data_IF_795030840952
#
_entry.id   IF_795030840952
#
_cell.length_a   1.000
_cell.length_b   1.000
_cell.length_c   1.000
_cell.angle_alpha   90.00
_cell.angle_beta   90.00
_cell.angle_gamma   90.00
#
_symmetry.space_group_name_H-M   'P 1'
#
loop_
_entity.id
_entity.type
_entity.pdbx_description
1 polymer ?
#
# COMPACT_ATOMS: atom_id res chain seq x y z
N UNK A 1 -68.69 52.57 35.42
CA UNK A 1 -67.56 52.35 36.22
C UNK A 1 -66.85 51.18 35.35
N UNK A 2 -65.51 51.11 34.77
CA UNK A 2 -65.05 50.36 34.40
C UNK A 2 -63.93 49.49 35.14
N UNK A 3 -64.37 48.16 34.91
CA UNK A 3 -63.55 47.32 35.22
C UNK A 3 -62.29 46.93 33.96
N UNK A 4 -60.76 46.77 34.04
CA UNK A 4 -60.37 46.40 32.96
C UNK A 4 -59.46 44.93 33.62
N UNK A 5 -60.17 43.79 32.85
CA UNK A 5 -59.77 42.66 33.04
C UNK A 5 -58.22 42.51 32.26
N UNK A 6 -57.12 42.32 33.12
CA UNK A 6 -55.40 42.20 32.39
C UNK A 6 -55.53 41.00 31.63
N UNK A 7 -55.01 40.84 30.88
CA UNK A 7 -54.20 39.15 30.16
C UNK A 7 -53.02 39.61 30.14
N UNK A 8 -52.18 38.36 31.45
CA UNK A 8 -51.57 37.61 31.27
C UNK A 8 -50.64 37.02 30.22
N UNK A 9 -49.90 37.57 29.51
CA UNK A 9 -49.48 36.99 28.22
C UNK A 9 -48.16 36.42 28.86
N UNK A 10 -48.15 34.45 28.58
CA UNK A 10 -47.33 34.31 29.32
C UNK A 10 -46.07 33.78 27.74
N UNK A 11 -45.20 34.14 27.92
CA UNK A 11 -44.14 34.18 26.92
C UNK A 11 -43.02 32.56 27.09
N UNK A 12 -43.21 32.31 26.12
CA UNK A 12 -42.62 30.77 25.77
C UNK A 12 -41.50 31.13 25.53
N UNK A 13 -40.04 30.64 25.97
CA UNK A 13 -38.61 30.88 25.34
C UNK A 13 -38.42 29.67 24.71
N UNK A 14 -38.30 29.54 23.56
CA UNK A 14 -37.42 28.70 22.71
C UNK A 14 -36.49 28.07 22.90
N UNK A 15 -35.79 27.08 23.71
CA UNK A 15 -34.72 26.85 23.90
C UNK A 15 -34.57 25.54 22.36
N UNK A 16 -33.38 26.53 21.71
CA UNK A 16 -33.15 26.00 20.37
C UNK A 16 -31.44 25.45 20.91
N UNK A 17 -32.09 23.85 20.90
CA UNK A 17 -30.52 23.36 21.07
C UNK A 17 -29.83 22.85 20.01
N UNK A 18 -28.60 23.36 19.51
CA UNK A 18 -27.75 23.23 18.96
C UNK A 18 -26.96 21.96 18.94
N UNK A 19 -27.65 21.41 17.55
CA UNK A 19 -27.03 19.77 17.63
C UNK A 19 -25.72 20.40 16.93
N UNK A 20 -24.65 19.56 17.64
CA UNK A 20 -23.33 19.53 16.92
C UNK A 20 -23.46 19.12 16.17
N UNK A 21 -22.98 19.37 15.05
CA UNK A 21 -22.74 18.22 13.76
C UNK A 21 -21.10 17.57 14.25
N UNK A 22 -21.68 16.13 15.29
CA UNK A 22 -20.51 15.47 14.65
C UNK A 22 -19.84 15.34 13.19
N UNK A 23 -18.48 15.95 13.15
CA UNK A 23 -17.80 15.09 11.95
C UNK A 23 -18.06 13.98 11.94
N UNK A 24 -18.49 13.25 11.23
CA UNK A 24 -18.50 12.18 10.81
C UNK A 24 -16.76 11.61 10.37
N UNK A 25 -16.11 11.60 11.45
CA UNK A 25 -14.57 10.89 10.97
C UNK A 25 -15.04 9.64 10.15
N UNK A 26 -13.69 9.67 8.86
CA UNK A 26 -14.05 8.77 8.27
C UNK A 26 -13.86 7.05 9.00
N UNK A 27 -14.72 5.92 8.96
CA UNK A 27 -14.40 4.99 9.41
C UNK A 27 -13.49 4.65 9.15
N UNK A 28 -12.23 4.63 9.11
CA UNK A 28 -10.67 3.76 8.79
C UNK A 28 -11.69 2.23 7.98
N UNK A 29 -10.94 1.92 7.23
CA UNK A 29 -11.66 0.63 6.57
C UNK A 29 -10.11 -0.52 6.10
N UNK A 30 -9.41 -0.81 6.60
CA UNK A 30 -8.45 -1.49 6.46
C UNK A 30 -7.42 -2.02 6.94
N UNK A 31 -6.12 -2.09 6.68
CA UNK A 31 -5.37 -2.60 8.01
C UNK A 31 -3.99 -1.07 8.24
N UNK A 32 -4.72 -0.39 7.32
CA UNK A 32 -2.95 0.39 7.71
C UNK A 32 -3.94 1.90 7.89
N UNK A 33 -4.12 2.93 8.86
CA UNK A 33 -4.58 4.13 8.54
C UNK A 33 -4.15 5.66 8.50
N UNK A 34 -2.90 5.21 7.53
CA UNK A 34 -2.68 6.12 6.92
C UNK A 34 -2.17 5.96 5.32
N UNK A 35 -2.90 4.62 4.62
CA UNK A 35 -2.91 4.76 3.18
C UNK A 35 -4.45 4.74 2.82
N UNK A 36 -5.17 4.95 3.72
CA UNK A 36 -7.01 5.51 3.07
C UNK A 36 -6.51 6.34 1.72
N UNK A 37 -7.27 6.40 0.84
CA UNK A 37 -7.24 7.72 -0.69
C UNK A 37 -6.20 6.79 -1.58
N UNK A 38 -4.96 6.49 -1.54
CA UNK A 38 -3.66 6.41 -1.36
C UNK A 38 -4.17 5.61 -2.92
N UNK A 39 -3.49 5.76 -4.43
CA UNK A 39 -3.78 4.92 -5.44
C UNK A 39 -3.76 3.22 -5.39
N UNK A 40 -2.09 3.01 -4.58
CA UNK A 40 -2.45 1.96 -3.83
C UNK A 40 -2.55 1.18 -2.97
N UNK A 41 -3.11 2.05 -2.21
CA UNK A 41 -4.39 1.37 -1.36
C UNK A 41 -4.59 -0.34 -0.95
N UNK A 42 -5.08 -0.83 -2.68
CA UNK A 42 -5.88 -1.94 -2.46
C UNK A 42 -4.61 -3.34 -2.83
N UNK A 43 -3.48 -3.12 -2.95
CA UNK A 43 -2.13 -3.66 -3.15
C UNK A 43 -1.67 -3.51 -1.32
N UNK A 44 -1.31 -2.27 -0.92
CA UNK A 44 -0.93 -2.67 -0.13
C UNK A 44 -1.64 -3.57 1.12
N UNK A 45 -3.18 -2.98 1.14
CA UNK A 45 -3.76 -4.48 1.59
C UNK A 45 -3.31 -5.76 1.36
N UNK A 46 -3.34 -6.23 0.00
CA UNK A 46 -3.01 -6.92 -0.38
C UNK A 46 -1.60 -8.33 0.03
N UNK A 47 -0.20 -7.00 0.46
CA UNK A 47 0.83 -7.53 0.63
C UNK A 47 0.54 -7.63 2.60
N UNK A 48 -0.39 -7.38 3.10
CA UNK A 48 -0.69 -6.90 4.51
C UNK A 48 -1.71 -8.51 4.86
N UNK A 49 -2.02 -8.67 3.64
CA UNK A 49 -3.42 -10.17 3.80
C UNK A 49 -2.47 -11.50 3.77
N UNK A 50 -1.40 -11.25 2.98
CA UNK A 50 -0.07 -12.48 2.87
C UNK A 50 0.92 -11.88 3.57
N UNK A 51 0.73 -11.48 4.87
CA UNK A 51 1.72 -11.26 5.97
C UNK A 51 3.64 -10.77 5.68
N UNK A 52 3.01 -9.97 4.04
CA UNK A 52 4.28 -9.21 3.78
C UNK A 52 4.97 -8.72 4.54
N UNK A 53 3.91 -7.54 4.33
CA UNK A 53 4.09 -5.74 5.30
C UNK A 53 3.60 -5.97 6.93
N UNK A 54 4.09 -5.58 7.49
CA UNK A 54 3.81 -5.56 9.07
C UNK A 54 3.66 -3.85 9.41
N UNK A 55 3.63 -3.07 8.28
CA UNK A 55 3.39 -1.69 9.03
C UNK A 55 4.90 -1.07 9.24
N UNK A 56 4.89 0.34 9.84
CA UNK A 56 5.87 1.39 10.35
C UNK A 56 5.98 1.76 11.42
N UNK A 57 4.76 1.55 12.35
CA UNK A 57 5.50 1.68 13.37
C UNK A 57 4.99 0.89 14.56
N UNK A 58 6.08 0.05 14.55
CA UNK A 58 6.28 -0.74 15.87
C UNK A 58 5.98 -0.64 17.17
N UNK A 59 5.17 -0.71 18.61
CA UNK A 59 5.10 -2.27 17.91
C UNK A 59 3.38 -2.35 17.85
N UNK A 60 2.66 -0.87 18.04
CA UNK A 60 1.18 -0.57 17.42
C UNK A 60 1.08 -1.34 15.58
N UNK A 61 1.74 -0.80 15.01
CA UNK A 61 1.85 -1.21 13.23
C UNK A 61 0.52 -1.32 12.68
N UNK A 62 -0.12 0.13 12.85
CA UNK A 62 -1.84 0.78 12.57
C UNK A 62 -1.32 1.52 11.45
N UNK A 63 0.26 1.63 11.37
CA UNK A 63 0.57 3.11 10.00
C UNK A 63 1.09 1.87 9.17
N UNK A 64 1.12 2.07 7.78
CA UNK A 64 2.26 1.87 6.85
C UNK A 64 3.10 2.84 6.17
N UNK A 65 3.02 4.39 6.13
CA UNK A 65 4.20 5.07 5.63
C UNK A 65 4.50 4.92 4.04
N UNK A 66 3.08 5.30 3.82
CA UNK A 66 3.30 5.01 2.22
C UNK A 66 4.18 5.73 1.43
N UNK A 67 4.71 7.03 1.46
CA UNK A 67 5.74 7.90 0.97
C UNK A 67 6.86 7.46 1.26
N UNK A 68 6.98 6.88 1.87
CA UNK A 68 8.85 6.47 2.71
C UNK A 68 9.36 5.78 1.54
N UNK A 69 10.48 6.10 1.39
CA UNK A 69 11.69 5.42 0.55
C UNK A 69 12.18 4.11 1.52
N UNK A 70 11.76 3.10 0.51
CA UNK A 70 12.20 1.77 1.05
C UNK A 70 13.94 1.62 1.15
N UNK A 71 13.92 1.53 2.32
CA UNK A 71 15.52 0.89 2.71
C UNK A 71 15.72 -0.65 2.14
N UNK A 72 17.07 -1.01 1.97
CA UNK A 72 17.98 -2.19 1.37
C UNK A 72 17.33 -3.06 2.61
N UNK A 73 17.81 -3.03 4.20
CA UNK A 73 17.09 -3.95 4.71
C UNK A 73 15.48 -3.98 4.56
N UNK A 74 14.80 -3.26 4.77
CA UNK A 74 13.29 -3.44 4.51
C UNK A 74 12.85 -4.25 3.04
N UNK A 75 13.52 -3.79 1.58
CA UNK A 75 13.57 -4.89 1.12
C UNK A 75 13.95 -6.43 1.02
N UNK A 76 14.78 -6.68 2.02
CA UNK A 76 15.32 -7.93 2.28
C UNK A 76 14.02 -8.74 2.99
N UNK A 77 13.58 -7.58 4.12
CA UNK A 77 12.48 -8.57 4.71
C UNK A 77 10.67 -8.28 4.12
N UNK A 78 10.98 -7.69 3.32
CA UNK A 78 10.10 -7.84 2.12
C UNK A 78 10.11 -9.46 1.23
N UNK A 79 10.87 -9.56 0.62
CA UNK A 79 11.20 -10.70 0.06
C UNK A 79 11.42 -11.97 0.71
N UNK A 80 12.07 -11.87 1.55
CA UNK A 80 12.21 -13.23 2.97
C UNK A 80 10.83 -13.50 3.59
N UNK A 81 9.78 -12.88 3.48
CA UNK A 81 8.18 -13.00 4.05
C UNK A 81 7.40 -13.82 2.69
N UNK A 82 7.83 -12.49 1.84
CA UNK A 82 7.01 -12.80 0.54
C UNK A 82 7.67 -14.66 -0.31
N UNK A 83 8.84 -15.00 0.20
CA UNK A 83 9.40 -16.29 -0.28
C UNK A 83 9.43 -16.94 0.20
N UNK A 84 9.57 -16.70 2.25
CA UNK A 84 9.43 -17.62 2.48
C UNK A 84 10.81 -18.82 2.55
N UNK A 85 12.12 -17.50 2.67
CA UNK A 85 13.41 -17.58 2.57
C UNK A 85 14.01 -18.88 3.07
N UNK A 86 14.74 -19.91 3.02
CA UNK A 86 15.07 -20.45 3.53
C UNK A 86 16.27 -19.89 4.75
N UNK A 87 16.59 -20.59 6.58
CA UNK A 87 17.23 -19.87 7.32
C UNK A 87 18.72 -20.47 7.03
N UNK A 88 19.94 -19.18 7.45
CA UNK A 88 21.05 -19.42 7.48
C UNK A 88 21.95 -19.09 8.45
N UNK A 89 22.92 -19.77 8.81
CA UNK A 89 24.15 -19.77 9.05
C UNK A 89 25.42 -18.53 9.16
N UNK A 90 25.16 -18.50 8.08
CA UNK A 90 26.57 -17.81 7.18
C UNK A 90 26.28 -16.26 7.29
N UNK A 91 26.95 -15.50 7.90
CA UNK A 91 26.66 -14.25 7.80
C UNK A 91 27.70 -13.77 6.78
N UNK A 92 27.06 -12.94 5.80
CA UNK A 92 27.92 -12.70 4.16
C UNK A 92 27.97 -11.39 4.39
N UNK A 93 27.51 -10.37 5.19
CA UNK A 93 28.19 -8.78 5.29
C UNK A 93 28.77 -8.40 6.55
N UNK A 94 29.73 -7.51 6.58
CA UNK A 94 30.34 -7.14 8.13
C UNK A 94 28.94 -5.74 8.29
N UNK A 95 28.14 -5.42 7.67
CA UNK A 95 28.06 -3.65 8.13
C UNK A 95 26.41 -4.24 8.50
N UNK A 96 25.60 -5.54 8.82
CA UNK A 96 24.18 -5.12 8.87
C UNK A 96 24.41 -5.92 10.35
N UNK A 97 25.43 -6.08 11.13
CA UNK A 97 25.53 -6.02 12.52
C UNK A 97 24.79 -5.68 13.21
N UNK A 98 23.62 -6.41 13.75
CA UNK A 98 22.80 -5.41 14.86
C UNK A 98 21.94 -4.12 14.37
N UNK A 99 21.53 -4.94 12.72
CA UNK A 99 20.26 -4.50 12.13
C UNK A 99 19.14 -5.61 12.40
N UNK A 100 17.44 -4.71 12.75
CA UNK A 100 16.68 -5.64 12.99
C UNK A 100 16.39 -6.27 11.91
N UNK A 101 17.20 -6.20 10.47
CA UNK A 101 16.94 -6.56 9.42
C UNK A 101 18.18 -8.33 8.75
N UNK A 102 19.15 -8.25 10.00
CA UNK A 102 20.19 -8.58 9.34
C UNK A 102 19.74 -10.73 9.45
N UNK A 103 18.65 -10.99 10.07
CA UNK A 103 18.31 -12.29 9.67
C UNK A 103 17.77 -12.55 7.89
N UNK A 104 17.04 -11.65 7.64
CA UNK A 104 16.82 -10.92 6.42
C UNK A 104 17.24 -11.20 5.34
N UNK A 105 18.52 -10.03 5.13
CA UNK A 105 19.69 -10.25 5.09
C UNK A 105 20.40 -11.27 4.73
N UNK A 106 20.44 -11.91 5.24
CA UNK A 106 21.39 -13.44 5.51
C UNK A 106 20.97 -14.17 4.29
N UNK A 107 19.53 -14.50 4.72
CA UNK A 107 18.78 -15.52 3.72
C UNK A 107 18.82 -14.98 2.23
N UNK A 108 18.37 -13.36 2.75
CA UNK A 108 18.14 -13.20 0.24
C UNK A 108 19.58 -13.15 -0.23
N UNK A 109 20.86 -13.43 1.22
CA UNK A 109 22.15 -13.80 0.13
C UNK A 109 21.98 -14.84 0.26
N UNK A 110 21.97 -15.89 1.16
CA UNK A 110 22.20 -17.29 0.86
C UNK A 110 20.61 -17.97 -0.27
N UNK A 111 20.03 -17.04 -0.51
CA UNK A 111 19.44 -17.52 -1.65
C UNK A 111 20.05 -16.85 -3.02
N UNK A 112 21.01 -16.37 -3.38
CA UNK A 112 21.47 -15.43 -3.77
C UNK A 112 20.67 -14.36 -5.08
N UNK A 113 19.59 -13.71 -4.04
CA UNK A 113 18.91 -12.20 -4.67
C UNK A 113 19.78 -11.38 -4.66
N UNK A 114 21.05 -11.00 -3.43
CA UNK A 114 21.49 -9.99 -3.43
C UNK A 114 23.29 -10.02 -3.17
N UNK A 115 23.70 -9.08 -3.98
CA UNK A 115 25.54 -9.42 -4.33
C UNK A 115 26.08 -8.49 -3.26
N UNK A 116 25.08 -7.70 -2.65
CA UNK A 116 25.65 -6.39 -1.41
C UNK A 116 25.60 -5.16 -2.44
N UNK A 117 26.66 -4.13 -1.52
CA UNK A 117 26.46 -2.69 -2.44
C UNK A 117 27.92 -2.28 -2.74
N UNK A 118 29.02 -2.59 -2.64
CA UNK A 118 29.91 -2.05 -2.87
C UNK A 118 30.97 -3.09 -3.32
N UNK A 119 30.53 -3.24 -5.38
CA UNK A 119 31.39 -3.94 -5.59
C UNK A 119 33.37 -3.33 -5.95
N UNK A 120 34.22 -4.19 -5.82
CA UNK A 120 34.01 -5.99 -6.61
C UNK A 120 33.96 -6.33 -5.05
N UNK A 121 34.23 -6.14 -3.91
CA UNK A 121 34.35 -6.65 -2.45
C UNK A 121 33.09 -7.23 -2.46
N UNK A 122 32.00 -6.71 -2.43
CA UNK A 122 30.88 -7.12 -2.12
C UNK A 122 30.07 -7.74 -0.55
N UNK A 123 31.09 -7.05 0.16
CA UNK A 123 31.56 -7.46 1.74
C UNK A 123 30.37 -7.00 2.31
N UNK A 124 29.58 -5.61 1.64
CA UNK A 124 28.54 -4.95 2.40
C UNK A 124 27.26 -4.91 1.89
N UNK A 125 25.67 -5.00 3.12
CA UNK A 125 25.30 -5.13 2.19
C UNK A 125 24.41 -3.00 2.35
N UNK A 126 25.08 -2.70 3.33
CA UNK A 126 24.60 -1.18 3.37
C UNK A 126 22.64 -0.87 3.44
N UNK A 127 22.32 -1.42 4.87
CA UNK A 127 20.45 -1.83 4.92
C UNK A 127 19.88 -0.79 4.90
N UNK A 128 20.37 0.88 5.58
CA UNK A 128 19.56 2.07 5.93
C UNK A 128 19.65 3.03 4.37
N UNK A 129 20.66 2.27 3.36
CA UNK A 129 20.45 2.87 1.72
C UNK A 129 19.22 2.89 1.45
N UNK A 130 18.69 3.47 0.97
CA UNK A 130 17.80 3.35 -0.11
C UNK A 130 17.89 2.77 -1.12
N UNK A 131 16.69 2.14 -1.82
CA UNK A 131 16.59 1.26 -3.30
C UNK A 131 16.43 1.71 -3.91
N UNK A 132 16.73 2.07 -4.95
CA UNK A 132 16.89 3.17 -6.61
C UNK A 132 15.69 1.97 -7.73
N UNK A 133 14.65 2.09 -8.33
CA UNK A 133 14.02 1.08 -8.92
C UNK A 133 14.71 0.81 -9.73
N UNK A 134 16.14 0.85 -10.14
CA UNK A 134 16.97 -0.41 -11.36
C UNK A 134 17.46 -0.92 -10.27
N UNK A 135 17.81 -1.12 -8.72
CA UNK A 135 18.55 -1.70 -8.16
C UNK A 135 16.96 -2.42 -7.53
N UNK A 136 16.01 -2.08 -7.20
CA UNK A 136 14.77 -3.31 -7.17
C UNK A 136 14.31 -4.60 -8.25
N UNK A 137 14.40 -3.47 -9.77
CA UNK A 137 14.33 -4.73 -10.99
C UNK A 137 15.61 -5.77 -10.50
N UNK A 138 16.70 -5.43 -10.42
CA UNK A 138 17.93 -6.91 -10.02
C UNK A 138 17.34 -7.40 -9.19
N UNK A 139 16.67 -6.95 -8.19
CA UNK A 139 16.21 -7.80 -6.84
C UNK A 139 15.29 -8.82 -7.11
N UNK A 140 14.41 -8.02 -7.58
CA UNK A 140 13.19 -8.92 -7.95
C UNK A 140 13.37 -9.86 -8.97
N UNK A 141 13.81 -9.35 -10.32
CA UNK A 141 14.09 -10.68 -11.31
C UNK A 141 15.07 -11.66 -10.64
N UNK A 142 16.10 -11.32 -9.95
CA UNK A 142 16.92 -12.78 -9.49
C UNK A 142 15.93 -13.21 -8.45
N UNK A 143 14.90 -12.97 -7.31
CA UNK A 143 13.86 -13.66 -6.53
C UNK A 143 12.49 -14.14 -7.17
N UNK A 144 12.57 -13.87 -8.38
CA UNK A 144 11.51 -14.43 -8.66
C UNK A 144 12.36 -15.13 -10.24
N UNK A 145 13.22 -15.46 -10.56
CA UNK A 145 13.91 -15.98 -11.70
C UNK A 145 13.57 -15.80 -12.73
N UNK A 146 13.14 -14.43 -12.77
CA UNK A 146 12.35 -13.92 -14.44
C UNK A 146 14.17 -13.98 -15.69
N UNK A 147 13.55 -14.24 -16.90
CA UNK A 147 14.77 -14.85 -17.78
C UNK A 147 14.44 -14.52 -19.02
N UNK A 148 13.03 -13.72 -19.26
CA UNK A 148 12.31 -13.65 -20.43
C UNK A 148 12.78 -11.99 -20.64
N UNK A 149 13.01 -11.22 -21.50
CA UNK A 149 13.34 -9.43 -21.79
C UNK A 149 13.01 -8.92 -22.71
N UNK A 150 11.88 -9.62 -23.35
CA UNK A 150 10.89 -9.47 -24.47
C UNK A 150 11.56 -8.89 -25.50
N UNK A 151 12.99 -8.58 -26.01
CA UNK A 151 13.68 -8.82 -26.86
C UNK A 151 14.37 -7.17 -26.78
N UNK A 152 14.19 -6.82 -25.15
CA UNK A 152 15.00 -5.20 -24.61
C UNK A 152 14.83 -3.78 -25.10
N UNK A 153 14.53 -3.00 -24.35
CA UNK A 153 14.70 -1.83 -24.67
C UNK A 153 13.57 -1.43 -24.86
N UNK A 154 12.13 -1.63 -23.82
CA UNK A 154 11.18 -1.63 -23.68
C UNK A 154 11.01 0.07 -23.15
N UNK A 155 12.16 0.36 -22.26
CA UNK A 155 11.75 2.20 -21.85
C UNK A 155 13.21 2.70 -22.52
N UNK A 156 12.39 4.00 -22.82
CA UNK A 156 13.47 4.77 -23.71
C UNK A 156 14.47 5.79 -22.69
N UNK A 157 14.27 5.40 -20.77
CA UNK A 157 15.63 5.68 -20.38
C UNK A 157 15.98 4.84 -19.62
N UNK A 158 16.52 3.78 -20.50
CA UNK A 158 17.23 2.88 -19.67
C UNK A 158 18.19 2.70 -20.09
N UNK A 159 18.40 3.51 -21.70
CA UNK A 159 19.85 2.71 -22.27
C UNK A 159 20.95 3.63 -21.37
N UNK A 160 22.26 2.49 -20.87
CA UNK A 160 23.12 2.96 -20.51
C UNK A 160 23.22 2.24 -19.06
N UNK A 161 21.71 1.89 -18.33
CA UNK A 161 21.91 1.30 -16.99
C UNK A 161 22.21 0.21 -17.17
N UNK A 162 23.72 -0.25 -16.38
CA UNK A 162 23.76 -1.97 -16.10
C UNK A 162 22.76 -2.76 -15.61
N UNK A 163 21.45 -2.59 -15.37
CA UNK A 163 20.01 -3.17 -14.88
C UNK A 163 19.28 -3.21 -16.08
N UNK A 164 19.78 -2.87 -17.16
CA UNK A 164 18.68 -2.56 -18.31
C UNK A 164 18.24 -4.44 -18.61
N UNK A 165 18.93 -5.05 -18.69
CA UNK A 165 18.03 -6.20 -18.82
C UNK A 165 17.16 -7.05 -17.47
N UNK A 166 17.60 -6.33 -16.49
CA UNK A 166 16.49 -7.05 -15.51
C UNK A 166 15.65 -5.94 -15.36
N UNK A 167 15.70 -4.57 -16.03
CA UNK A 167 14.51 -3.92 -15.83
C UNK A 167 13.22 -4.53 -17.09
N UNK A 168 13.92 -4.69 -18.33
CA UNK A 168 13.07 -5.10 -19.46
C UNK A 168 12.62 -6.53 -18.80
N UNK A 169 13.39 -7.20 -18.47
CA UNK A 169 12.80 -8.62 -17.71
C UNK A 169 11.47 -8.69 -16.59
N UNK A 170 11.57 -7.39 -15.67
CA UNK A 170 10.45 -7.00 -14.89
C UNK A 170 9.33 -6.52 -15.76
N UNK A 171 9.70 -5.54 -16.85
CA UNK A 171 8.17 -5.40 -17.35
C UNK A 171 7.54 -6.21 -18.35
N UNK A 172 8.34 -7.14 -19.02
CA UNK A 172 7.81 -8.35 -19.59
C UNK A 172 7.22 -9.22 -18.48
N UNK A 173 7.81 -9.43 -17.45
CA UNK A 173 6.57 -10.10 -16.59
C UNK A 173 5.07 -9.20 -16.27
N UNK A 174 4.87 -8.41 -16.72
CA UNK A 174 3.75 -7.02 -16.25
C UNK A 174 4.28 -6.30 -14.60
N UNK A 175 5.12 -7.00 -14.16
CA UNK A 175 5.59 -6.02 -12.59
C UNK A 175 5.81 -4.51 -12.77
N UNK A 176 6.61 -4.30 -13.43
CA UNK A 176 6.80 -3.32 -13.90
C UNK A 176 5.62 -2.36 -14.88
N UNK A 177 4.73 -1.14 -15.05
CA UNK A 177 4.24 -0.72 -15.98
C UNK A 177 4.80 0.77 -16.54
N UNK A 178 5.81 1.71 -15.98
CA UNK A 178 6.48 3.09 -16.23
C UNK A 178 6.36 4.37 -15.09
N UNK A 179 6.53 5.10 -15.31
CA UNK A 179 6.47 5.96 -14.29
C UNK A 179 6.07 7.65 -14.68
N UNK A 180 5.41 7.45 -16.14
CA UNK A 180 5.15 8.72 -16.61
C UNK A 180 3.60 8.99 -17.43
N UNK A 181 2.67 8.26 -16.89
CA UNK A 181 1.79 8.10 -17.49
C UNK A 181 1.12 9.62 -18.09
N UNK A 182 0.15 9.69 -19.37
CA UNK A 182 -0.29 8.27 -19.29
C UNK A 182 0.58 7.58 -20.08
N UNK A 183 1.56 7.61 -20.88
CA UNK A 183 2.42 7.18 -21.88
C UNK A 183 3.31 5.98 -21.11
N UNK A 184 3.86 6.09 -20.17
CA UNK A 184 4.34 5.22 -19.74
C UNK A 184 5.62 4.14 -20.66
N UNK A 185 6.58 5.17 -21.19
CA UNK A 185 7.80 4.78 -21.83
C UNK A 185 8.78 5.06 -21.23
N UNK A 186 8.72 5.30 -20.11
CA UNK A 186 9.66 5.44 -19.22
C UNK A 186 9.76 5.22 -17.82
N UNK A 187 10.89 4.52 -17.67
CA UNK A 187 11.23 3.78 -16.35
C UNK A 187 11.52 4.33 -15.11
N UNK A 188 12.54 5.33 -15.29
CA UNK A 188 13.19 5.71 -14.22
C UNK A 188 14.23 5.30 -13.49
N UNK A 189 14.90 5.18 -13.87
CA UNK A 189 15.61 3.85 -13.11
C UNK A 189 16.63 4.28 -11.93
N UNK A 190 16.51 5.66 -11.72
CA UNK A 190 17.46 6.04 -10.20
C UNK A 190 16.33 6.60 -9.09
N UNK A 191 15.52 7.13 -9.94
CA UNK A 191 14.16 7.49 -8.70
C UNK A 191 14.52 6.22 -7.48
N UNK A 192 13.96 6.54 -6.49
CA UNK A 192 13.77 5.63 -5.10
C UNK A 192 12.63 5.07 -5.41
N UNK A 193 12.64 3.74 -4.27
CA UNK A 193 11.06 3.06 -4.69
C UNK A 193 10.54 3.67 -3.30
N UNK A 194 9.25 4.23 -3.46
CA UNK A 194 8.23 4.62 -2.09
C UNK A 194 7.66 2.88 -1.78
N UNK A 195 7.32 3.21 -0.61
CA UNK A 195 6.58 1.74 0.48
C UNK A 195 5.83 1.50 -0.74
N UNK A 196 4.79 2.16 -0.71
CA UNK A 196 3.43 2.21 -1.55
C UNK A 196 3.31 1.49 -2.91
N UNK A 197 4.16 2.24 -3.67
CA UNK A 197 5.17 1.91 -5.39
C UNK A 197 5.35 0.24 -5.09
N UNK A 198 6.36 -0.05 -3.42
CA UNK A 198 7.00 -1.35 -3.79
C UNK A 198 5.36 -2.41 -3.22
N UNK A 199 4.34 -2.36 -3.03
CA UNK A 199 3.50 -3.11 -2.55
C UNK A 199 2.80 -3.27 -4.04
N UNK A 200 2.65 -2.08 -4.91
CA UNK A 200 2.27 -2.52 -6.17
C UNK A 200 3.01 -3.73 -6.75
N UNK A 201 4.30 -3.59 -6.77
CA UNK A 201 5.12 -4.42 -7.32
C UNK A 201 5.41 -5.55 -6.89
N UNK A 202 5.63 -6.13 -5.76
CA UNK A 202 5.31 -7.79 -5.23
C UNK A 202 3.78 -7.71 -5.24
N UNK A 203 2.74 -7.05 -5.53
CA UNK A 203 1.45 -8.02 -5.54
C UNK A 203 1.31 -8.61 -6.72
N UNK A 204 1.76 -7.76 -7.64
CA UNK A 204 1.98 -7.84 -9.53
C UNK A 204 3.04 -8.96 -9.74
N UNK A 205 4.41 -8.89 -8.88
CA UNK A 205 4.97 -10.31 -9.27
C UNK A 205 4.49 -11.86 -8.49
N UNK A 206 3.84 -11.57 -7.38
CA UNK A 206 3.24 -12.53 -6.96
C UNK A 206 1.84 -13.25 -7.11
N UNK A 207 1.37 -12.19 -7.91
CA UNK A 207 0.02 -12.53 -8.67
C UNK A 207 -0.95 -12.51 -7.52
N UNK A 208 -0.94 -11.67 -6.53
CA UNK A 208 -1.90 -11.08 -6.13
C UNK A 208 -2.98 -10.32 -5.97
N UNK A 209 -4.11 -10.72 -5.61
CA UNK A 209 -5.78 -10.27 -6.20
C UNK A 209 -5.09 -8.83 -5.32
N UNK A 210 -5.81 -7.37 -5.74
CA UNK A 210 -5.52 -6.33 -4.91
C UNK A 210 -6.67 -6.38 -4.45
N UNK A 211 -6.86 -5.99 -2.91
CA UNK A 211 -7.74 -6.22 -2.35
C UNK A 211 -8.44 -4.21 -2.00
N UNK A 212 -9.60 -3.99 -3.07
CA UNK A 212 -9.98 -2.84 -2.33
C UNK A 212 -10.69 -2.52 -1.16
N UNK A 213 -9.92 -1.35 -0.45
CA UNK A 213 -10.77 -1.01 0.53
C UNK A 213 -11.91 -1.46 1.01
N UNK A 214 -12.38 -1.77 2.17
CA UNK A 214 -13.80 -1.28 2.62
C UNK A 214 -14.31 -0.18 2.83
N UNK A 215 -15.83 0.14 1.52
CA UNK A 215 -16.39 1.33 1.45
C UNK A 215 -16.36 1.56 2.97
N UNK A 216 -17.09 2.86 3.75
CA UNK A 216 -17.28 3.40 4.66
C UNK A 216 -18.27 2.97 4.48
N UNK A 217 -18.88 2.68 6.04
CA UNK A 217 -20.05 2.16 6.30
C UNK A 217 -20.47 0.83 6.31
N UNK A 218 -19.35 -0.19 5.77
CA UNK A 218 -19.45 -1.81 5.84
C UNK A 218 -19.70 -1.81 7.54
N UNK A 219 -19.17 -1.17 8.45
CA UNK A 219 -19.51 -1.77 10.16
C UNK A 219 -20.69 -1.22 10.33
N UNK A 220 -21.63 -0.65 9.97
CA UNK A 220 -22.71 -0.28 10.05
C UNK A 220 -23.41 -1.62 9.55
N UNK A 221 -23.03 -2.63 8.81
CA UNK A 221 -23.82 -3.76 8.30
C UNK A 221 -23.97 -4.76 9.63
N UNK A 222 -23.36 -4.15 10.74
CA UNK A 222 -22.94 -5.44 11.62
C UNK A 222 -24.60 -4.76 13.13
N UNK A 223 -24.80 -3.90 12.45
CA UNK A 223 -26.10 -2.96 12.82
C UNK A 223 -27.23 -3.59 12.70
N UNK A 224 -27.13 -3.59 11.35
CA UNK A 224 -28.39 -3.72 10.69
C UNK A 224 -29.09 -5.25 10.65
N UNK A 225 -30.09 -5.09 11.03
CA UNK A 225 -30.91 -6.39 11.50
C UNK A 225 -31.72 -6.56 10.29
N UNK A 226 -32.15 -5.57 9.35
CA UNK A 226 -33.15 -5.51 8.70
C UNK A 226 -33.00 -6.94 7.68
N UNK A 227 -31.69 -6.74 7.18
CA UNK A 227 -31.33 -7.59 5.79
C UNK A 227 -29.94 -8.54 6.45
N UNK A 228 -30.14 -9.36 6.02
CA UNK A 228 -28.17 -10.23 6.23
C UNK A 228 -27.17 -9.52 6.12
N UNK A 229 -26.19 -9.76 6.94
CA UNK A 229 -24.74 -8.97 6.53
C UNK A 229 -24.26 -9.04 5.03
N UNK A 230 -24.28 -9.97 5.00
CA UNK A 230 -23.60 -9.95 3.46
C UNK A 230 -24.55 -9.32 2.48
N UNK A 231 -25.49 -9.51 2.50
CA UNK A 231 -26.48 -8.59 1.46
C UNK A 231 -26.32 -6.97 2.08
N UNK A 232 -26.45 -6.66 2.84
CA UNK A 232 -25.99 -5.23 3.12
C UNK A 232 -24.25 -4.67 3.11
N UNK A 233 -23.48 -5.91 2.93
CA UNK A 233 -21.73 -5.80 2.29
C UNK A 233 -22.09 -5.01 1.01
N UNK A 234 -22.58 -6.37 0.53
CA UNK A 234 -22.90 -6.26 -1.03
C UNK A 234 -23.28 -5.12 -1.59
N UNK A 235 -24.64 -4.31 -1.01
CA UNK A 235 -25.40 -3.32 -1.47
C UNK A 235 -24.15 -1.51 -0.93
N UNK A 236 -23.78 -1.56 0.16
CA UNK A 236 -22.89 -0.95 0.67
C UNK A 236 -21.37 -0.95 -0.34
N UNK A 237 -21.17 -1.36 -0.64
CA UNK A 237 -20.32 -2.08 -1.71
C UNK A 237 -20.21 -1.84 -3.33
N UNK A 238 -21.56 -2.25 -3.67
CA UNK A 238 -22.19 -0.60 -4.91
C UNK A 238 -22.39 0.24 -4.78
N UNK A 239 -22.60 0.67 -3.71
CA UNK A 239 -22.84 2.09 -3.44
C UNK A 239 -21.45 2.98 -3.45
N UNK A 240 -21.03 2.49 -2.86
CA UNK A 240 -19.61 2.90 -3.20
C UNK A 240 -18.71 3.22 -4.58
N UNK A 241 -18.93 1.84 -4.89
CA UNK A 241 -18.56 1.65 -6.24
C UNK A 241 -18.97 2.48 -7.44
N UNK A 242 -20.05 3.17 -7.23
CA UNK A 242 -20.69 3.94 -8.32
C UNK A 242 -21.11 4.96 -7.74
N UNK A 243 -19.87 6.25 -6.90
CA UNK A 243 -20.08 7.42 -6.74
C UNK A 243 -20.68 7.31 -5.38
N UNK A 244 -21.19 6.83 -4.43
CA UNK A 244 -21.78 6.46 -3.32
C UNK A 244 -22.59 8.27 -2.89
N UNK A 245 -21.84 9.11 -2.30
CA UNK A 245 -22.24 10.41 -1.74
C UNK A 245 -22.29 11.05 -2.83
N UNK A 246 -22.03 10.95 -4.21
CA UNK A 246 -21.98 12.05 -5.15
C UNK A 246 -23.12 11.59 -5.83
N UNK A 247 -23.77 10.77 -5.28
CA UNK A 247 -25.20 10.44 -6.54
C UNK A 247 -26.15 11.49 -6.64
N UNK A 248 -26.05 11.71 -7.67
CA UNK A 248 -27.18 13.22 -8.12
C UNK A 248 -28.86 13.16 -8.59
N UNK A 249 -29.14 11.89 -8.28
CA UNK A 249 -30.19 11.41 -8.59
C UNK A 249 -30.87 10.34 -7.85
N UNK A 250 -31.57 10.16 -7.45
CA UNK A 250 -31.34 9.41 -6.49
C UNK A 250 -33.74 8.94 -6.51
N UNK A 251 -34.21 9.59 -7.80
CA UNK A 251 -35.45 9.50 -8.09
C UNK A 251 -35.90 8.09 -8.63
N UNK A 252 -36.98 7.46 -7.94
CA UNK A 252 -37.32 6.06 -8.48
C UNK A 252 -36.74 5.12 -8.09
N UNK A 253 -36.28 5.46 -6.90
CA UNK A 253 -35.58 3.99 -6.17
C UNK A 253 -37.07 3.88 -4.85
N UNK A 254 -37.83 3.41 -5.55
CA UNK A 254 -39.17 2.54 -4.94
C UNK A 254 -40.42 1.63 -5.71
#
# INVERSE_FOLDING_TARGET
MAMRFGVVGIAAALIFASIGAATAGTTFAGTFSDDDGNVHEANIEAIAAADITRGCNPPTNDLYCPEVSVTRGQMAAFLNRALTLPGTTEDFFSDDDGSAFENDINRMAAAGITKGCNPPANDRFCPDGKVTREQMAALLTRAFEYTDDGGGGLFTDTAGSTFSSDIDKLATAGVTLGCNPPDNDRFCPSDLVQRDQMASFLTRALGLSPIPPSPPGVAMCDDVTSIPVPECQALVSLYGATNGAGWTDNTGWL
#
